data_IF_775006510062
#
_entry.id   IF_775006510062
#
_cell.length_a   1.000
_cell.length_b   1.000
_cell.length_c   1.000
_cell.angle_alpha   90.00
_cell.angle_beta   90.00
_cell.angle_gamma   90.00
#
_symmetry.space_group_name_H-M   'P 1'
#
loop_
_entity.id
_entity.type
_entity.pdbx_description
1 polymer ?
#
# COMPACT_ATOMS: atom_id res chain seq x y z
N UNK A 1 31.79 -26.42 -19.21
CA UNK A 1 31.30 -26.45 -18.37
C UNK A 1 30.54 -24.89 -17.93
N UNK A 2 29.76 -24.40 -18.29
CA UNK A 2 28.96 -23.19 -18.30
C UNK A 2 28.60 -22.86 -16.52
N UNK A 3 29.66 -22.15 -15.54
CA UNK A 3 28.60 -22.04 -14.49
C UNK A 3 27.37 -21.33 -14.66
N UNK A 4 26.29 -21.65 -14.75
CA UNK A 4 24.99 -20.90 -14.18
C UNK A 4 24.88 -20.01 -13.39
N UNK A 5 24.96 -18.56 -13.46
CA UNK A 5 24.79 -17.92 -12.69
C UNK A 5 23.66 -18.00 -11.44
N UNK A 6 24.07 -17.46 -10.39
CA UNK A 6 23.00 -17.68 -9.84
C UNK A 6 21.35 -17.05 -10.16
N UNK A 7 20.38 -17.23 -10.24
CA UNK A 7 19.17 -16.45 -10.56
C UNK A 7 19.29 -15.27 -9.03
N UNK A 8 19.43 -14.14 -9.41
CA UNK A 8 19.09 -13.29 -8.19
C UNK A 8 17.68 -13.94 -8.04
N UNK A 9 17.49 -14.09 -7.08
CA UNK A 9 16.21 -13.66 -6.58
C UNK A 9 15.84 -12.15 -6.28
N UNK A 10 15.38 -12.00 -6.99
CA UNK A 10 14.84 -10.53 -6.58
C UNK A 10 14.48 -10.52 -5.04
N UNK A 11 14.57 -9.73 -4.47
CA UNK A 11 13.70 -9.18 -3.04
C UNK A 11 12.70 -8.52 -3.63
N UNK A 12 11.55 -8.79 -3.32
CA UNK A 12 10.55 -8.17 -3.80
C UNK A 12 10.45 -6.67 -3.02
N UNK A 13 10.00 -5.67 -3.79
CA UNK A 13 9.57 -4.52 -2.54
C UNK A 13 8.60 -4.73 -2.36
N UNK A 14 8.41 -3.16 -1.21
CA UNK A 14 7.20 -3.26 0.10
C UNK A 14 6.08 -3.82 -0.97
N UNK A 15 6.09 -2.51 -1.49
CA UNK A 15 4.41 -2.70 -2.71
C UNK A 15 4.15 -3.89 -3.12
N UNK A 16 5.01 -4.87 -3.58
CA UNK A 16 5.15 -5.84 -4.67
C UNK A 16 4.54 -6.74 -3.29
N UNK A 17 5.27 -6.68 -2.18
CA UNK A 17 4.83 -7.40 -1.06
C UNK A 17 3.88 -7.62 -0.74
N UNK A 18 3.26 -6.10 -0.36
CA UNK A 18 2.25 -5.52 0.56
C UNK A 18 1.22 -5.89 -0.31
N UNK A 19 0.81 -5.98 -1.22
CA UNK A 19 -0.18 -5.95 -2.44
C UNK A 19 -0.86 -7.58 -2.97
N UNK A 20 0.52 -8.39 -2.93
CA UNK A 20 0.38 -9.41 -3.34
C UNK A 20 0.06 -10.59 -2.01
N UNK A 21 -0.10 -9.93 -1.03
CA UNK A 21 -0.72 -10.80 -0.19
C UNK A 21 -2.52 -11.63 -0.04
N UNK A 22 -2.93 -12.77 0.59
CA UNK A 22 -4.42 -13.15 0.13
C UNK A 22 -4.98 -12.09 0.70
N UNK A 23 -4.74 -11.46 1.78
CA UNK A 23 -5.49 -10.45 2.34
C UNK A 23 -5.74 -9.25 1.91
N UNK A 24 -4.67 -8.22 1.15
CA UNK A 24 -4.79 -7.46 0.38
C UNK A 24 -5.37 -7.21 -0.59
N UNK A 25 -5.76 -8.87 -1.32
CA UNK A 25 -6.16 -8.85 -2.42
C UNK A 25 -7.63 -9.26 -2.27
N UNK A 26 -8.11 -9.16 -1.51
CA UNK A 26 -9.61 -9.19 -1.28
C UNK A 26 -9.66 -8.09 -0.66
N UNK A 27 -9.07 -7.43 -0.14
CA UNK A 27 -9.53 -5.74 -0.02
C UNK A 27 -9.30 -4.87 -1.48
N UNK A 28 -8.37 -5.01 -2.17
CA UNK A 28 -8.19 -4.84 -3.43
C UNK A 28 -9.31 -4.73 -4.67
N UNK A 29 -9.85 -5.98 -4.73
CA UNK A 29 -10.86 -6.28 -4.84
C UNK A 29 -12.25 -5.86 -4.69
N UNK A 30 -12.16 -6.14 -3.26
CA UNK A 30 -13.67 -5.20 -2.74
C UNK A 30 -13.68 -3.10 -3.38
N UNK A 31 -12.24 -2.71 -3.29
CA UNK A 31 -12.60 -1.33 -4.07
C UNK A 31 -12.57 -1.11 -5.37
N UNK A 32 -11.92 -2.28 -6.21
CA UNK A 32 -12.16 -2.54 -7.65
C UNK A 32 -13.48 -2.62 -7.51
N UNK A 33 -14.80 -2.40 -6.72
CA UNK A 33 -16.11 -2.51 -7.27
C UNK A 33 -16.75 -1.42 -7.10
N UNK A 34 -15.70 -0.68 -6.58
CA UNK A 34 -16.49 0.65 -6.01
C UNK A 34 -15.93 1.88 -7.20
N UNK A 35 -17.05 3.40 -6.86
CA UNK A 35 -16.40 4.62 -7.61
C UNK A 35 -14.85 4.89 -7.48
N UNK A 36 -14.62 6.15 -7.65
CA UNK A 36 -13.55 6.72 -7.45
C UNK A 36 -13.63 7.09 -6.02
N UNK A 37 -14.56 7.82 -5.83
CA UNK A 37 -15.26 8.30 -4.32
C UNK A 37 -15.00 7.33 -3.36
N UNK A 38 -15.75 6.46 -3.77
CA UNK A 38 -15.87 5.06 -2.72
C UNK A 38 -14.88 4.42 -2.41
N UNK A 39 -13.27 4.28 -3.52
CA UNK A 39 -12.19 3.71 -3.39
C UNK A 39 -11.05 4.85 -2.55
N UNK A 40 -11.31 6.35 -2.68
CA UNK A 40 -10.50 6.91 -1.83
C UNK A 40 -11.15 7.08 -0.20
N UNK A 41 -12.97 6.88 -0.07
CA UNK A 41 -13.38 7.18 1.57
C UNK A 41 -12.85 5.39 1.82
N UNK A 42 -12.69 4.39 1.19
CA UNK A 42 -12.28 3.17 1.91
C UNK A 42 -10.31 2.92 1.98
N UNK A 43 -9.97 4.07 1.47
CA UNK A 43 -8.29 3.57 1.74
C UNK A 43 -8.35 5.15 2.86
N UNK A 44 -9.26 5.73 2.96
CA UNK A 44 -8.93 6.38 4.43
C UNK A 44 -9.70 5.57 5.61
N UNK A 45 -10.99 5.09 5.24
CA UNK A 45 -10.78 4.01 6.52
C UNK A 45 -10.14 3.17 6.83
N UNK A 46 -9.36 2.52 6.01
CA UNK A 46 -8.75 1.61 6.27
C UNK A 46 -6.71 2.41 7.24
N UNK A 47 -6.59 3.40 7.13
CA UNK A 47 -5.53 4.36 7.31
C UNK A 47 -6.30 4.35 8.82
N UNK A 48 -7.47 4.73 9.03
CA UNK A 48 -8.10 5.30 10.25
C UNK A 48 -8.56 3.84 11.10
N UNK A 49 -8.58 2.74 10.42
CA UNK A 49 -8.61 1.86 11.58
C UNK A 49 -7.45 1.27 12.45
N UNK A 50 -6.16 1.59 11.70
CA UNK A 50 -4.65 1.54 12.46
C UNK A 50 -4.97 2.41 14.08
N UNK A 51 -5.63 3.47 14.01
CA UNK A 51 -5.80 4.57 15.55
C UNK A 51 -6.77 3.94 16.24
N UNK A 52 -7.99 3.29 15.23
CA UNK A 52 -9.04 3.14 16.44
C UNK A 52 -8.91 2.01 17.63
N UNK A 53 -8.12 1.08 17.91
CA UNK A 53 -8.14 0.43 18.33
C UNK A 53 -6.61 -0.08 18.97
N UNK A 54 -6.35 -0.39 20.56
CA UNK A 54 -4.95 -0.38 20.54
C UNK A 54 -4.22 -2.17 19.89
N UNK A 55 -5.28 -2.81 19.81
CA UNK A 55 -4.78 -3.74 18.97
C UNK A 55 -5.71 -4.32 18.16
N UNK A 56 -4.81 -4.42 16.25
CA UNK A 56 -5.87 -4.92 15.14
C UNK A 56 -5.30 -6.66 15.38
N UNK A 57 -6.76 -6.74 14.29
CA UNK A 57 -6.04 -8.11 13.72
C UNK A 57 -5.22 -7.84 12.08
N UNK A 58 -4.78 -9.17 11.88
CA UNK A 58 -3.60 -9.66 11.27
C UNK A 58 -4.28 -8.39 9.68
N UNK A 59 -5.68 -8.99 9.35
CA UNK A 59 -6.21 -8.42 8.14
C UNK A 59 -6.44 -6.57 8.14
N UNK A 60 -6.77 -6.42 9.48
CA UNK A 60 -6.77 -4.89 9.68
C UNK A 60 -5.39 -4.55 9.59
N UNK A 61 -4.24 -4.40 9.95
CA UNK A 61 -3.19 -4.48 10.08
C UNK A 61 -2.68 -4.34 8.26
N UNK A 62 -2.62 -5.26 8.07
CA UNK A 62 -2.46 -5.72 6.62
C UNK A 62 -2.96 -4.60 5.87
N UNK A 63 -4.13 -4.60 5.40
CA UNK A 63 -5.01 -3.66 4.92
C UNK A 63 -5.00 -2.10 5.03
N UNK A 64 -4.38 -1.74 6.73
CA UNK A 64 -4.25 -0.18 6.65
C UNK A 64 -2.98 -0.34 6.12
N UNK A 65 -1.77 -0.98 6.16
CA UNK A 65 -0.68 -0.87 5.43
C UNK A 65 -0.93 -0.76 3.72
N UNK A 66 -1.75 -1.24 3.15
CA UNK A 66 -1.96 -1.47 1.83
C UNK A 66 -2.39 -0.23 1.35
N UNK A 67 -3.32 0.14 2.10
CA UNK A 67 -4.35 1.65 2.14
C UNK A 67 -3.12 2.95 2.38
N UNK A 68 -2.26 2.61 3.43
CA UNK A 68 -1.41 3.66 3.40
C UNK A 68 -0.42 3.53 2.05
N UNK A 69 0.26 2.59 1.44
CA UNK A 69 1.21 2.22 0.43
C UNK A 69 0.40 3.41 -0.71
N UNK A 70 -0.82 2.66 -0.94
CA UNK A 70 -1.61 3.78 -1.88
C UNK A 70 -2.07 5.20 -1.82
N UNK A 71 -2.00 5.61 -0.77
CA UNK A 71 -2.31 6.93 -0.37
C UNK A 71 -0.94 7.36 -0.56
N UNK A 72 0.38 6.84 -0.18
CA UNK A 72 2.05 7.45 -0.49
C UNK A 72 2.18 7.51 -1.98
N UNK A 73 1.59 6.42 -2.62
CA UNK A 73 1.83 6.14 -4.32
C UNK A 73 0.64 7.61 -5.05
N UNK A 74 -0.35 8.09 -4.29
CA UNK A 74 -1.23 9.24 -5.12
C UNK A 74 -0.53 10.69 -4.42
N UNK A 75 0.09 10.45 -3.15
CA UNK A 75 0.83 11.53 -2.90
C UNK A 75 2.16 11.39 -3.84
N UNK A 76 2.53 10.81 -4.78
CA UNK A 76 3.45 11.04 -6.03
C UNK A 76 4.67 10.00 -5.82
N UNK A 77 4.55 8.77 -4.43
CA UNK A 77 5.51 8.06 -4.58
C UNK A 77 6.02 6.70 -5.17
N UNK A 78 7.17 6.72 -5.50
CA UNK A 78 7.35 5.71 -6.71
C UNK A 78 7.14 4.36 -6.42
N UNK A 79 6.97 3.53 -7.39
CA UNK A 79 5.94 2.20 -7.00
C UNK A 79 6.80 1.03 -8.11
N UNK A 80 7.10 0.19 -7.85
CA UNK A 80 6.99 -1.43 -8.30
C UNK A 80 6.34 -2.24 -8.78
N UNK A 81 5.03 -2.76 -7.93
CA UNK A 81 4.06 -3.57 -8.05
C UNK A 81 3.14 -3.43 -9.72
N UNK A 82 4.00 -3.00 -10.61
CA UNK A 82 3.65 -2.92 -11.86
C UNK A 82 2.30 -4.16 -12.26
N UNK A 83 2.80 -5.34 -12.28
CA UNK A 83 1.77 -6.30 -12.19
C UNK A 83 0.26 -6.25 -11.54
N UNK A 84 0.45 -5.73 -10.43
CA UNK A 84 -0.82 -5.50 -9.40
C UNK A 84 -1.33 -4.27 -9.68
N UNK A 85 -0.51 -3.35 -10.03
CA UNK A 85 -1.67 -2.04 -10.58
C UNK A 85 -2.16 -2.10 -11.93
N UNK A 86 -1.85 -3.00 -12.64
CA UNK A 86 -2.17 -3.40 -13.97
C UNK A 86 -3.76 -4.29 -13.58
N UNK A 87 -3.76 -4.88 -12.85
CA UNK A 87 -4.93 -5.82 -12.09
C UNK A 87 -6.19 -4.30 -11.18
N UNK A 88 -5.54 -3.36 -10.33
CA UNK A 88 -6.14 -2.53 -9.70
C UNK A 88 -5.55 -0.82 -10.22
N UNK A 89 -6.19 -0.35 -11.13
CA UNK A 89 -6.01 0.49 -11.96
C UNK A 89 -5.73 2.24 -10.60
N UNK A 90 -6.74 2.41 -10.24
CA UNK A 90 -7.23 3.39 -8.62
C UNK A 90 -6.02 3.02 -8.19
N UNK A 91 -4.78 2.72 -7.92
CA UNK A 91 -3.65 2.31 -7.45
C UNK A 91 -2.57 3.25 -7.79
N UNK A 92 -2.83 3.64 -9.25
CA UNK A 92 -1.89 4.61 -9.79
C UNK A 92 -2.92 6.13 -10.51
N UNK A 93 -4.12 5.97 -10.79
CA UNK A 93 -5.54 6.64 -11.43
C UNK A 93 -5.72 8.13 -10.83
N UNK A 94 -5.52 7.47 -9.27
CA UNK A 94 -6.05 8.66 -8.53
C UNK A 94 -4.89 9.51 -7.96
N UNK A 95 -3.64 9.86 -8.41
CA UNK A 95 -2.72 10.64 -7.52
C UNK A 95 -3.47 11.78 -7.96
N UNK A 96 -2.99 12.67 -6.87
CA UNK A 96 -3.18 13.73 -6.40
C UNK A 96 -4.78 13.70 -5.25
N UNK A 97 -5.41 12.50 -5.23
CA UNK A 97 -6.90 12.36 -4.91
C UNK A 97 -6.62 12.73 -3.13
N UNK A 98 -5.68 12.50 -2.86
CA UNK A 98 -5.35 12.42 -1.03
C UNK A 98 -5.91 13.30 -0.37
N UNK A 99 -6.49 13.00 0.75
CA UNK A 99 -6.86 14.28 1.62
C UNK A 99 -6.05 14.58 2.53
N UNK A 100 -5.65 16.11 3.58
CA UNK A 100 -4.57 16.21 4.48
C UNK A 100 -4.55 15.08 5.58
N UNK A 101 -5.90 14.77 6.40
CA UNK A 101 -5.84 13.84 7.39
C UNK A 101 -5.78 12.30 6.79
N UNK A 102 -5.82 11.92 5.25
CA UNK A 102 -5.59 10.70 4.91
C UNK A 102 -3.80 10.51 4.78
N UNK A 103 -3.57 11.53 4.23
CA UNK A 103 -1.23 11.28 4.05
C UNK A 103 -1.34 11.67 5.45
N UNK A 104 -1.79 12.33 6.39
CA UNK A 104 -1.31 12.29 7.72
C UNK A 104 -1.15 10.82 8.97
N UNK A 105 -2.47 10.05 8.69
CA UNK A 105 -3.06 8.81 9.12
C UNK A 105 -2.01 7.77 8.43
N UNK A 106 -1.77 7.62 6.56
CA UNK A 106 -0.89 6.65 5.63
C UNK A 106 0.57 7.18 6.61
N UNK A 107 0.81 8.51 6.90
CA UNK A 107 2.16 8.10 7.27
C UNK A 107 2.36 8.04 8.93
N UNK A 108 1.55 7.82 9.45
CA UNK A 108 1.85 7.16 10.93
C UNK A 108 1.68 5.65 10.58
N UNK A 109 0.90 5.46 9.75
CA UNK A 109 0.79 3.61 9.54
C UNK A 109 2.04 3.13 9.00
N UNK A 110 2.73 3.76 7.44
CA UNK A 110 4.28 3.60 7.12
C UNK A 110 5.36 3.37 8.38
N UNK A 111 5.09 4.50 9.57
CA UNK A 111 6.83 4.81 10.42
C UNK A 111 6.46 3.85 11.28
N UNK A 112 4.64 2.77 11.25
CA UNK A 112 4.80 2.14 12.47
C UNK A 112 5.64 0.57 11.86
N UNK A 113 5.71 0.68 10.59
CA UNK A 113 6.09 -1.11 9.94
C UNK A 113 7.03 -1.41 10.76
N UNK A 114 7.37 -2.68 11.21
CA UNK A 114 8.65 -3.41 11.86
C UNK A 114 9.40 -4.33 11.19
N UNK A 115 8.85 -3.84 9.48
CA UNK A 115 9.32 -5.19 8.47
C UNK A 115 10.70 -4.21 8.10
N UNK A 116 11.57 -5.35 7.22
CA UNK A 116 12.80 -4.92 6.89
C UNK A 116 13.10 -5.05 5.64
N UNK A 117 11.77 -3.97 5.26
CA UNK A 117 11.54 -3.34 3.85
C UNK A 117 12.25 -2.12 4.04
N UNK A 118 12.61 -0.93 2.91
CA UNK A 118 12.45 0.26 2.91
C UNK A 118 11.33 1.00 2.04
N UNK A 119 10.77 1.91 3.22
CA UNK A 119 9.50 2.61 3.14
C UNK A 119 9.45 3.91 2.85
N UNK A 120 10.90 4.16 3.32
CA UNK A 120 11.60 5.98 3.31
C UNK A 120 10.58 6.61 1.40
N UNK A 121 10.65 5.91 0.55
CA UNK A 121 10.24 6.41 -0.70
C UNK A 121 8.84 6.78 -0.09
N UNK A 122 8.22 5.90 0.05
CA UNK A 122 6.49 5.92 0.53
C UNK A 122 6.52 7.30 2.15
N UNK A 123 7.11 6.82 2.72
CA UNK A 123 7.26 8.21 3.99
C UNK A 123 7.74 9.45 3.31
N UNK A 124 8.65 9.71 2.31
CA UNK A 124 8.88 11.00 1.86
C UNK A 124 7.58 11.55 1.15
N UNK A 125 6.96 11.06 0.43
CA UNK A 125 6.18 11.10 -0.06
C UNK A 125 5.12 11.72 0.32
N UNK A 126 4.86 11.36 1.69
CA UNK A 126 3.54 11.63 2.76
C UNK A 126 4.02 13.17 3.66
N UNK A 127 4.88 13.46 3.91
CA UNK A 127 5.97 14.63 4.83
C UNK A 127 5.76 16.04 3.86
#
# INVERSE_FOLDING_TARGET
MALKAPKESKVSTWDENIFSTDLNIDFLDEMANLDEEGVIRAVEDACEVAHSKPKLSEEEEQNAQAAATIAAIWAGAPFSAGEVVEDYPYIRELVGSGSETLTENALEVLENVEEEYDLEPFIEALS
#
